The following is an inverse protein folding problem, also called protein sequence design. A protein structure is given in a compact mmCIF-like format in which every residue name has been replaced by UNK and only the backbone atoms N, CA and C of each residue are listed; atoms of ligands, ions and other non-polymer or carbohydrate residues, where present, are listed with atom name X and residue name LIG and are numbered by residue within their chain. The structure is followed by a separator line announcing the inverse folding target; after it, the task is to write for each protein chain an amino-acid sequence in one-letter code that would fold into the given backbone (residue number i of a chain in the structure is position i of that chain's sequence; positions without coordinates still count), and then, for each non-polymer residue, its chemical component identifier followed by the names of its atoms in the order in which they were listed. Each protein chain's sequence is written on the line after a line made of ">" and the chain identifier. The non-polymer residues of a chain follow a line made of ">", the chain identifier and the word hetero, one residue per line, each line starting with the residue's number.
data_IF_328001874064
#
_entry.id   IF_328001874064
#
_cell.length_a   1.000
_cell.length_b   1.000
_cell.length_c   1.000
_cell.angle_alpha   90.00
_cell.angle_beta   90.00
_cell.angle_gamma   90.00
#
_symmetry.space_group_name_H-M   'P 1'
#
loop_
_entity.id
_entity.type
_entity.pdbx_description
1 polymer ?
#
# COMPACT_ATOMS: atom_id res chain seq x y z
N UNK A 1 -55.01 7.26 -37.98
CA UNK A 1 -53.98 9.04 -37.98
C UNK A 1 -53.39 9.19 -39.48
N UNK A 2 -54.19 9.25 -40.72
CA UNK A 2 -53.61 9.88 -42.11
C UNK A 2 -52.69 11.11 -42.25
N UNK A 3 -51.68 9.95 -42.68
CA UNK A 3 -50.38 11.31 -43.19
C UNK A 3 -51.04 12.03 -43.95
N UNK A 4 -51.86 12.92 -44.57
CA UNK A 4 -51.66 13.27 -45.85
C UNK A 4 -50.48 13.88 -46.46
N UNK A 5 -50.27 13.20 -47.33
CA UNK A 5 -49.29 13.03 -48.29
C UNK A 5 -49.77 13.14 -49.84
N UNK A 6 -49.80 14.22 -50.53
CA UNK A 6 -49.86 14.80 -51.70
C UNK A 6 -49.56 14.40 -52.82
N UNK A 7 -48.44 13.26 -52.35
CA UNK A 7 -47.42 12.67 -53.55
C UNK A 7 -47.95 11.35 -53.98
N UNK A 8 -48.01 10.62 -55.55
CA UNK A 8 -48.01 9.69 -55.58
C UNK A 8 -47.25 8.54 -54.31
N UNK A 9 -47.95 7.30 -54.17
CA UNK A 9 -48.01 6.39 -53.13
C UNK A 9 -46.87 5.90 -52.59
N UNK A 10 -46.42 5.30 -54.32
CA UNK A 10 -45.01 4.74 -54.10
C UNK A 10 -43.94 5.62 -53.95
N UNK A 11 -43.69 7.37 -53.82
CA UNK A 11 -43.21 8.10 -52.84
C UNK A 11 -42.89 8.39 -51.75
N UNK A 12 -43.98 8.08 -51.44
CA UNK A 12 -44.51 8.19 -49.59
C UNK A 12 -44.04 6.46 -49.13
N UNK A 13 -44.20 5.43 -49.69
CA UNK A 13 -43.48 4.42 -49.39
C UNK A 13 -42.10 4.85 -49.45
N UNK A 14 -41.40 4.46 -50.28
CA UNK A 14 -40.14 5.00 -50.92
C UNK A 14 -39.49 5.98 -48.96
N UNK A 15 -40.06 7.05 -48.85
CA UNK A 15 -39.54 7.91 -47.91
C UNK A 15 -39.60 7.17 -46.60
N UNK A 16 -40.89 6.61 -46.17
CA UNK A 16 -41.35 5.79 -44.97
C UNK A 16 -40.28 4.60 -44.92
N UNK A 17 -39.89 4.08 -45.77
CA UNK A 17 -38.37 3.09 -46.04
C UNK A 17 -37.23 3.08 -45.45
N UNK A 18 -36.76 4.75 -46.32
CA UNK A 18 -35.61 5.85 -46.13
C UNK A 18 -36.01 6.12 -44.63
N UNK A 19 -37.13 6.36 -43.96
CA UNK A 19 -36.75 7.16 -42.76
C UNK A 19 -36.49 5.85 -41.56
N UNK A 20 -37.34 4.57 -41.67
CA UNK A 20 -37.43 3.93 -40.73
C UNK A 20 -35.65 3.18 -40.51
N UNK A 21 -35.34 3.20 -42.24
CA UNK A 21 -33.21 2.84 -42.26
C UNK A 21 -32.52 3.80 -41.40
N UNK A 22 -32.89 4.80 -41.49
CA UNK A 22 -32.10 5.99 -40.90
C UNK A 22 -32.71 6.06 -39.18
N UNK A 23 -33.67 6.10 -39.11
CA UNK A 23 -33.98 5.56 -37.13
C UNK A 23 -33.33 4.34 -36.85
N UNK A 24 -33.44 3.13 -37.36
CA UNK A 24 -33.04 1.97 -36.87
C UNK A 24 -31.50 2.11 -36.77
N UNK A 25 -30.77 3.48 -37.90
CA UNK A 25 -29.27 3.18 -37.80
C UNK A 25 -28.59 4.28 -37.01
N UNK A 26 -29.85 4.97 -36.52
CA UNK A 26 -29.23 6.02 -35.30
C UNK A 26 -29.07 5.43 -34.40
N UNK A 27 -30.53 4.71 -34.09
CA UNK A 27 -30.76 3.54 -32.52
C UNK A 27 -29.19 3.08 -32.75
N UNK A 28 -29.18 2.22 -33.92
CA UNK A 28 -27.91 1.33 -33.31
C UNK A 28 -26.84 2.24 -33.55
N UNK A 29 -26.10 3.45 -33.53
CA UNK A 29 -25.48 3.93 -33.43
C UNK A 29 -25.38 4.46 -31.63
N UNK A 30 -26.42 4.64 -31.11
CA UNK A 30 -26.88 5.30 -30.24
C UNK A 30 -27.45 4.08 -29.03
N UNK A 31 -26.98 2.97 -29.25
CA UNK A 31 -26.63 1.84 -28.41
C UNK A 31 -25.15 1.66 -28.04
N UNK A 32 -25.19 2.22 -26.27
CA UNK A 32 -24.23 2.30 -25.49
C UNK A 32 -23.61 0.91 -25.95
N UNK A 33 -22.13 0.74 -26.19
CA UNK A 33 -21.12 -0.31 -26.38
C UNK A 33 -22.00 -1.54 -25.37
N UNK A 34 -21.91 -2.20 -25.43
CA UNK A 34 -22.20 -3.62 -24.36
C UNK A 34 -21.03 -3.38 -23.64
N UNK A 35 -21.35 -3.14 -21.99
CA UNK A 35 -20.66 -2.64 -20.82
C UNK A 35 -19.49 -3.56 -21.00
N UNK A 36 -18.12 -3.95 -20.98
CA UNK A 36 -17.56 -4.98 -20.91
C UNK A 36 -17.43 -4.96 -19.37
N UNK A 37 -17.93 -5.91 -18.66
CA UNK A 37 -17.89 -6.31 -17.22
C UNK A 37 -16.62 -5.50 -16.36
N UNK A 38 -17.45 -5.00 -15.12
CA UNK A 38 -16.12 -4.81 -14.55
C UNK A 38 -14.81 -5.34 -14.31
N UNK A 39 -13.63 -4.99 -15.30
CA UNK A 39 -12.32 -5.11 -15.17
C UNK A 39 -12.27 -5.74 -13.47
N UNK A 40 -11.57 -6.71 -13.19
CA UNK A 40 -10.96 -7.51 -12.01
C UNK A 40 -10.49 -6.47 -11.27
N UNK A 41 -11.26 -5.91 -9.96
CA UNK A 41 -10.21 -5.13 -9.28
C UNK A 41 -8.99 -5.93 -8.69
N UNK A 42 -8.34 -5.28 -8.75
CA UNK A 42 -6.12 -5.66 -8.89
C UNK A 42 -6.36 -6.54 -7.15
N UNK A 43 -5.84 -7.16 -7.34
CA UNK A 43 -6.01 -8.05 -5.60
C UNK A 43 -3.81 -7.98 -5.57
N UNK A 44 -3.23 -8.08 -4.49
CA UNK A 44 -2.27 -9.04 -4.22
C UNK A 44 -2.48 -10.04 -4.11
N UNK A 45 -1.28 -11.15 -4.84
CA UNK A 45 -0.98 -12.00 -4.86
C UNK A 45 -0.72 -12.83 -3.21
N UNK A 46 -0.89 -13.99 -3.09
CA UNK A 46 -0.60 -14.75 -1.59
C UNK A 46 1.17 -14.51 -2.06
N UNK A 47 1.91 -14.84 -3.26
CA UNK A 47 3.60 -14.74 -2.81
C UNK A 47 3.93 -13.14 -2.80
N UNK A 48 3.18 -12.29 -3.20
CA UNK A 48 3.61 -11.00 -2.76
C UNK A 48 3.71 -10.76 -1.15
N UNK A 49 2.67 -11.34 -0.95
CA UNK A 49 2.13 -11.02 0.61
C UNK A 49 3.40 -11.94 1.68
N UNK A 50 2.97 -13.06 1.64
CA UNK A 50 4.48 -14.05 2.08
C UNK A 50 5.92 -13.16 1.59
N UNK A 51 6.32 -13.25 0.60
CA UNK A 51 7.83 -12.24 0.28
C UNK A 51 7.58 -11.12 1.23
N UNK A 52 7.07 -10.31 1.66
CA UNK A 52 6.90 -8.66 2.01
C UNK A 52 6.80 -9.17 3.79
N UNK A 53 6.32 -10.48 4.01
CA UNK A 53 6.53 -10.73 5.84
C UNK A 53 8.01 -11.66 5.90
N UNK A 54 8.15 -12.09 5.05
CA UNK A 54 9.52 -12.67 5.04
C UNK A 54 10.96 -11.65 4.85
N UNK A 55 10.86 -10.58 4.09
CA UNK A 55 11.43 -9.81 3.91
C UNK A 55 11.44 -8.91 5.37
N UNK A 56 10.40 -8.37 5.92
CA UNK A 56 10.47 -7.57 6.82
C UNK A 56 11.00 -8.65 8.07
N UNK A 57 10.81 -9.50 7.87
CA UNK A 57 11.50 -10.39 9.42
C UNK A 57 12.99 -10.59 9.19
N UNK A 58 13.11 -10.67 8.14
CA UNK A 58 15.23 -10.84 7.70
C UNK A 58 15.60 -9.39 7.87
N UNK A 59 14.86 -8.17 7.81
CA UNK A 59 15.30 -6.97 7.91
C UNK A 59 15.67 -6.94 9.17
N UNK A 60 14.55 -7.15 10.07
CA UNK A 60 14.67 -7.30 11.02
C UNK A 60 15.28 -8.07 12.09
N UNK A 61 15.63 -9.13 11.73
CA UNK A 61 16.65 -10.09 12.09
C UNK A 61 17.96 -9.42 11.95
N UNK A 62 18.24 -9.04 10.87
CA UNK A 62 19.51 -8.52 10.43
C UNK A 62 20.22 -7.17 11.35
N UNK A 63 19.11 -6.22 12.06
CA UNK A 63 19.26 -5.42 12.69
C UNK A 63 19.33 -5.51 13.79
N UNK A 64 18.74 -6.92 14.53
CA UNK A 64 19.29 -7.05 15.83
C UNK A 64 19.88 -8.35 16.01
N UNK A 65 20.63 -8.61 15.32
CA UNK A 65 22.08 -9.45 14.94
C UNK A 65 23.20 -8.53 14.88
N UNK A 66 22.82 -7.14 14.71
CA UNK A 66 24.21 -6.25 13.93
C UNK A 66 24.49 -6.08 12.87
N UNK A 67 24.06 -7.02 11.84
CA UNK A 67 23.76 -7.06 10.27
C UNK A 67 23.92 -5.74 9.65
N UNK A 68 23.97 -5.04 10.49
CA UNK A 68 23.96 -3.38 9.57
C UNK A 68 23.83 -3.71 8.03
N UNK A 69 24.48 -4.42 7.38
CA UNK A 69 25.40 -3.48 5.97
C UNK A 69 24.26 -4.95 4.95
N UNK A 70 24.31 -5.56 5.62
CA UNK A 70 22.79 -6.66 5.13
C UNK A 70 21.29 -5.67 5.75
N UNK A 71 20.97 -5.34 5.75
CA UNK A 71 20.22 -4.74 6.67
C UNK A 71 19.90 -3.66 5.73
N UNK A 72 20.83 -2.48 5.66
CA UNK A 72 21.11 -1.63 4.44
C UNK A 72 20.90 -1.85 2.93
N UNK A 73 21.67 -3.17 2.66
CA UNK A 73 21.07 -3.79 1.20
C UNK A 73 19.84 -3.77 0.91
N UNK A 74 19.29 -3.39 1.75
CA UNK A 74 17.36 -3.73 1.26
C UNK A 74 16.80 -2.88 1.53
N UNK A 75 17.71 -1.32 1.86
CA UNK A 75 16.82 -0.12 1.63
C UNK A 75 16.62 0.28 -0.09
N UNK A 76 15.85 0.95 -0.23
CA UNK A 76 15.03 1.93 -1.44
C UNK A 76 16.21 2.78 -1.59
N UNK A 77 16.39 3.19 -2.72
CA UNK A 77 17.39 4.44 -3.17
C UNK A 77 16.78 6.00 -2.38
N UNK A 78 15.89 5.97 -2.32
CA UNK A 78 15.22 7.21 -1.50
C UNK A 78 15.64 7.36 -0.43
N UNK A 79 15.66 6.25 0.70
CA UNK A 79 16.44 6.15 2.10
C UNK A 79 17.82 5.87 1.84
N UNK A 80 18.81 5.44 0.95
CA UNK A 80 19.87 5.96 0.79
C UNK A 80 20.64 7.24 0.57
N UNK A 81 19.95 7.92 -0.20
CA UNK A 81 20.22 9.14 -0.32
C UNK A 81 19.87 10.29 0.49
N UNK A 82 19.04 9.94 1.82
CA UNK A 82 18.68 10.83 2.46
C UNK A 82 19.88 10.17 4.30
N UNK A 83 20.29 9.05 3.92
CA UNK A 83 21.50 8.64 4.95
C UNK A 83 22.33 8.26 4.08
N UNK A 84 24.14 8.52 5.17
CA UNK A 84 24.42 7.63 4.52
C UNK A 84 24.56 6.18 5.91
N UNK A 85 25.41 5.55 4.95
CA UNK A 85 25.38 4.06 5.83
C UNK A 85 25.65 3.88 7.23
N UNK A 86 26.79 4.85 7.24
CA UNK A 86 27.32 4.98 8.40
C UNK A 86 26.85 5.91 9.59
N UNK A 87 25.93 6.82 8.87
CA UNK A 87 24.77 7.64 9.81
C UNK A 87 23.92 6.85 10.43
N UNK A 88 23.13 5.80 9.39
CA UNK A 88 22.15 4.82 9.15
C UNK A 88 22.32 3.86 10.51
N UNK A 89 23.70 3.14 10.46
CA UNK A 89 23.75 1.96 10.92
C UNK A 89 24.49 2.85 12.46
N UNK A 90 25.20 3.88 13.05
CA UNK A 90 25.27 4.63 14.40
C UNK A 90 23.61 4.60 14.92
N UNK A 91 22.85 4.96 14.26
CA UNK A 91 21.44 5.84 14.68
C UNK A 91 20.37 4.31 14.95
N UNK A 92 20.82 2.90 14.04
CA UNK A 92 20.50 1.52 14.86
C UNK A 92 20.96 1.28 15.98
N UNK A 93 22.35 1.57 15.93
CA UNK A 93 23.36 1.16 17.02
C UNK A 93 22.57 1.71 18.31
N UNK A 94 22.63 3.10 18.52
CA UNK A 94 22.22 3.95 19.19
C UNK A 94 20.60 3.44 20.05
N UNK A 95 20.17 3.08 18.96
CA UNK A 95 18.71 2.84 19.44
C UNK A 95 18.56 1.79 19.87
N UNK A 96 19.62 0.39 19.12
CA UNK A 96 19.46 -0.79 19.96
C UNK A 96 20.13 -1.07 21.68
N UNK A 97 21.26 0.27 21.77
CA UNK A 97 21.85 0.36 23.55
C UNK A 97 20.92 1.05 24.22
N UNK A 98 20.08 1.87 23.48
CA UNK A 98 19.01 2.22 24.78
C UNK A 98 17.69 1.53 25.04
N UNK A 99 17.37 0.74 23.71
CA UNK A 99 15.88 -0.41 24.30
C UNK A 99 16.45 -1.45 25.08
N UNK A 100 17.59 -1.97 24.64
CA UNK A 100 18.18 -3.14 25.41
C UNK A 100 18.20 -4.10 24.55
N UNK A 101 17.80 -5.19 25.25
CA UNK A 101 17.56 -6.80 24.23
C UNK A 101 16.61 -6.96 23.73
N UNK A 102 16.35 -7.27 22.33
CA UNK A 102 14.65 -7.72 22.06
C UNK A 102 14.38 -8.66 22.64
N UNK A 103 13.18 -8.81 23.06
CA UNK A 103 12.44 -9.81 23.75
C UNK A 103 11.15 -9.77 23.29
N UNK A 104 10.16 -9.44 21.72
CA UNK A 104 9.10 -9.80 21.61
C UNK A 104 9.15 -8.85 20.50
N UNK A 105 8.87 -9.62 18.99
CA UNK A 105 8.33 -8.59 18.07
C UNK A 105 7.84 -9.62 16.97
N UNK A 106 6.40 -8.79 16.44
CA UNK A 106 5.38 -9.79 15.91
C UNK A 106 4.63 -8.49 14.87
N UNK A 107 4.60 -9.24 13.40
CA UNK A 107 4.11 -8.76 12.30
C UNK A 107 2.43 -8.79 12.63
N UNK A 108 1.87 -7.77 12.47
CA UNK A 108 0.26 -7.33 13.01
C UNK A 108 -0.08 -7.52 12.08
N UNK A 109 -0.09 -6.85 10.53
CA UNK A 109 -0.91 -6.23 9.67
C UNK A 109 -0.02 -6.24 8.03
N UNK A 110 0.20 -7.15 7.20
CA UNK A 110 0.16 -6.68 5.76
C UNK A 110 -0.86 -5.82 4.90
N UNK A 111 -0.75 -5.18 4.61
CA UNK A 111 -1.65 -4.39 3.37
C UNK A 111 -0.82 -3.86 2.27
N UNK A 112 -0.87 -4.55 1.02
CA UNK A 112 -0.34 -3.89 -0.36
C UNK A 112 -1.20 -3.63 -1.06
N UNK A 113 -0.98 -2.51 -1.37
CA UNK A 113 -1.86 -1.68 -2.56
C UNK A 113 -1.28 -1.23 -3.48
N UNK A 114 -2.03 -0.29 -4.51
CA UNK A 114 -1.66 0.27 -5.57
C UNK A 114 -1.49 1.64 -5.30
N UNK A 115 -0.47 2.52 -5.54
CA UNK A 115 -0.45 4.34 -5.43
C UNK A 115 0.22 5.04 -6.30
N UNK A 116 -0.37 5.67 -7.29
CA UNK A 116 0.31 6.74 -7.72
C UNK A 116 0.61 8.21 -6.88
N UNK A 117 -0.18 8.77 -5.27
CA UNK A 117 -0.17 9.30 -5.02
C UNK A 117 1.40 9.92 -4.39
N UNK A 118 2.58 9.30 -3.91
CA UNK A 118 3.48 9.39 -3.53
C UNK A 118 4.65 9.34 -4.26
N UNK A 119 4.34 10.10 -5.79
CA UNK A 119 5.67 9.98 -6.65
C UNK A 119 5.52 9.00 -7.69
N UNK A 120 6.21 7.84 -7.57
CA UNK A 120 6.32 6.63 -8.67
C UNK A 120 5.30 5.90 -8.26
N UNK A 121 3.64 5.83 -9.33
CA UNK A 121 2.83 4.70 -9.62
C UNK A 121 3.56 3.42 -9.30
N UNK A 122 2.92 3.03 -8.31
CA UNK A 122 3.63 1.36 -8.20
C UNK A 122 2.68 0.21 -7.52
N UNK A 123 3.17 -0.53 -7.40
CA UNK A 123 2.67 -1.49 -5.74
C UNK A 123 3.72 -1.45 -4.74
N UNK A 124 3.07 -1.47 -3.37
CA UNK A 124 3.79 -1.03 -2.03
C UNK A 124 2.97 -2.01 -1.08
N UNK A 125 3.54 -2.28 -0.41
CA UNK A 125 3.32 -3.12 0.87
C UNK A 125 3.83 -2.49 2.44
N UNK A 126 2.96 -2.29 2.98
CA UNK A 126 2.97 -1.78 4.14
C UNK A 126 2.79 -2.74 5.47
N UNK A 127 3.70 -2.88 6.22
CA UNK A 127 3.44 -4.12 7.09
C UNK A 127 4.16 -3.25 8.68
N UNK A 128 2.67 -3.22 9.66
CA UNK A 128 2.58 -3.19 10.78
C UNK A 128 3.01 -3.85 11.73
N UNK A 129 3.66 -3.51 13.09
CA UNK A 129 4.17 -4.09 13.78
C UNK A 129 4.55 -3.99 15.12
N UNK A 130 3.89 -4.60 16.45
CA UNK A 130 4.46 -4.67 17.61
C UNK A 130 5.58 -5.54 18.57
N UNK A 131 5.85 -5.06 19.50
CA UNK A 131 6.97 -5.76 19.79
C UNK A 131 7.35 -4.44 21.53
N UNK A 132 8.59 -5.56 22.37
CA UNK A 132 9.05 -5.17 23.06
C UNK A 132 10.66 -5.49 23.03
N UNK A 133 11.10 -4.38 23.76
CA UNK A 133 12.74 -4.66 24.24
C UNK A 133 12.92 -4.85 26.11
N UNK A 134 13.96 -5.12 26.68
CA UNK A 134 14.50 -4.82 28.01
C UNK A 134 14.04 -3.62 28.59
N UNK A 135 13.85 -2.78 27.68
CA UNK A 135 14.16 -0.85 28.57
C UNK A 135 13.01 -0.53 27.94
N UNK A 136 11.93 -0.87 27.12
CA UNK A 136 11.03 -0.93 26.26
C UNK A 136 9.62 -1.33 26.36
N UNK A 137 9.00 -1.42 27.28
CA UNK A 137 7.20 -1.79 27.28
C UNK A 137 6.44 -1.78 26.15
N UNK A 138 6.88 -0.69 25.01
CA UNK A 138 6.12 -0.61 23.74
C UNK A 138 7.11 0.00 22.66
N UNK A 139 7.28 -1.29 21.79
CA UNK A 139 7.90 -1.03 20.45
C UNK A 139 6.78 -0.61 19.37
N UNK A 140 6.41 -0.29 18.31
CA UNK A 140 5.55 -0.34 17.50
C UNK A 140 5.72 0.51 16.00
N UNK A 141 4.98 0.50 15.03
CA UNK A 141 5.52 1.12 13.90
C UNK A 141 4.78 0.34 12.64
N UNK A 142 5.82 1.03 11.66
CA UNK A 142 5.56 -0.08 10.04
C UNK A 142 6.60 -0.13 9.48
N UNK A 143 6.75 -0.68 8.48
CA UNK A 143 7.59 -0.72 7.11
C UNK A 143 6.88 -0.47 5.71
N UNK A 144 7.89 0.18 5.00
CA UNK A 144 7.04 0.50 4.06
C UNK A 144 8.00 0.01 2.56
N UNK A 145 7.60 -0.94 2.28
CA UNK A 145 7.95 -1.62 0.77
C UNK A 145 7.44 -1.23 -0.33
N UNK A 146 8.46 -0.75 -1.41
CA UNK A 146 7.88 -1.32 -2.75
C UNK A 146 8.48 -1.91 -3.72
N UNK A 147 7.26 -2.48 -4.43
CA UNK A 147 7.72 -3.34 -5.38
C UNK A 147 8.72 -2.82 -6.59
N UNK A 148 9.68 -4.09 -6.76
CA UNK A 148 10.47 -3.37 -8.08
C UNK A 148 9.96 -4.03 -9.68
N UNK A 149 10.38 -3.52 -10.43
CA UNK A 149 10.36 -4.10 -11.80
C UNK A 149 10.46 -5.97 -11.66
N UNK A 150 11.33 -6.69 -11.29
CA UNK A 150 12.02 -7.52 -11.23
C UNK A 150 10.62 -8.40 -9.69
N UNK A 151 9.79 -7.93 -9.46
CA UNK A 151 9.12 -8.21 -8.72
C UNK A 151 9.57 -8.42 -7.47
N UNK A 152 11.03 -8.18 -6.85
CA UNK A 152 11.80 -7.62 -5.53
C UNK A 152 11.22 -6.79 -4.87
N UNK A 153 11.59 -6.49 -3.88
CA UNK A 153 11.11 -5.24 -3.23
C UNK A 153 11.96 -4.40 -2.31
N UNK A 154 12.11 -3.25 -1.82
CA UNK A 154 12.87 -2.55 -1.48
C UNK A 154 12.51 -1.64 -0.44
N UNK A 155 12.77 -1.04 1.07
CA UNK A 155 12.20 -0.71 2.10
C UNK A 155 12.19 0.66 1.44
N UNK A 156 11.45 1.92 1.76
CA UNK A 156 11.09 3.11 1.12
C UNK A 156 10.88 4.34 2.45
N UNK A 157 10.63 3.26 3.60
CA UNK A 157 9.81 4.25 4.75
C UNK A 157 10.26 3.00 6.00
N UNK A 158 10.90 2.99 6.90
CA UNK A 158 10.66 2.41 8.75
C UNK A 158 10.12 3.81 9.75
N UNK A 159 9.11 3.42 10.15
CA UNK A 159 8.96 4.42 11.53
C UNK A 159 8.84 3.20 12.50
N UNK A 160 9.50 3.71 13.67
CA UNK A 160 9.97 3.07 14.83
C UNK A 160 9.20 4.02 15.88
N UNK A 161 8.29 3.23 17.08
CA UNK A 161 7.81 4.69 18.19
C UNK A 161 8.11 3.27 19.78
N UNK A 162 8.83 3.97 20.36
CA UNK A 162 9.21 3.61 21.47
C UNK A 162 8.46 4.43 22.57
N UNK A 163 7.87 3.07 23.53
CA UNK A 163 7.40 4.06 25.23
C UNK A 163 8.48 2.96 26.20
N UNK A 164 9.71 4.19 26.43
CA UNK A 164 10.86 3.19 27.47
C UNK A 164 10.39 3.10 28.58
N UNK A 165 11.15 2.06 29.35
CA UNK A 165 10.13 1.56 30.60
C UNK A 165 10.03 2.93 31.61
N UNK A 166 11.15 3.87 32.00
CA UNK A 166 11.21 5.30 32.44
C UNK A 166 10.30 5.94 32.08
N UNK A 167 9.90 6.19 31.06
CA UNK A 167 8.89 7.20 30.10
C UNK A 167 7.33 6.71 30.83
N UNK A 168 7.45 5.10 30.74
CA UNK A 168 5.93 4.33 31.16
C UNK A 168 5.81 3.94 32.44
N UNK A 169 6.84 4.14 33.33
CA UNK A 169 6.61 4.13 34.64
C UNK A 169 5.97 5.69 35.16
N UNK A 170 5.79 6.70 34.52
CA UNK A 170 5.75 7.99 34.75
C UNK A 170 4.05 8.30 34.02
N UNK A 171 3.73 7.38 33.26
CA UNK A 171 1.94 7.67 32.82
C UNK A 171 1.47 6.72 33.26
N UNK A 172 0.51 7.28 33.15
CA UNK A 172 -1.24 6.79 33.73
C UNK A 172 -1.39 5.08 32.53
N UNK A 173 -2.30 4.34 33.01
CA UNK A 173 -2.77 3.86 31.91
C UNK A 173 -3.52 4.40 30.64
N UNK A 174 -4.39 5.70 30.66
CA UNK A 174 -4.55 6.02 30.09
C UNK A 174 -3.82 6.94 28.92
N UNK A 175 -3.15 7.92 29.55
CA UNK A 175 -1.91 8.27 29.03
C UNK A 175 -0.94 7.40 27.82
N UNK A 176 -1.00 5.89 28.36
CA UNK A 176 0.02 5.35 27.95
C UNK A 176 -0.45 4.88 25.98
N UNK A 177 -2.12 4.35 26.56
CA UNK A 177 -3.04 3.82 25.33
C UNK A 177 -3.27 5.83 24.74
N UNK A 178 -3.30 6.57 24.91
CA UNK A 178 -3.24 7.98 23.87
C UNK A 178 -1.99 7.79 23.15
N UNK A 179 -0.72 7.75 24.10
CA UNK A 179 0.50 7.73 23.20
C UNK A 179 0.46 6.28 21.97
N UNK A 180 -0.24 5.47 22.86
CA UNK A 180 -0.11 3.86 21.71
C UNK A 180 -1.12 4.32 20.60
N UNK A 181 -2.14 5.53 20.46
CA UNK A 181 -2.59 6.03 19.48
C UNK A 181 -2.17 6.48 18.50
N UNK A 182 -1.47 7.51 19.13
CA UNK A 182 -0.98 8.72 18.53
C UNK A 182 0.32 8.16 17.55
N UNK A 183 1.09 6.69 18.03
CA UNK A 183 2.38 6.09 17.34
C UNK A 183 0.83 4.91 16.02
N UNK A 184 -0.40 4.94 16.45
CA UNK A 184 -0.92 4.49 15.77
C UNK A 184 -0.32 2.73 15.67
N UNK A 185 -0.07 2.39 16.86
CA UNK A 185 0.02 1.05 17.08
C UNK A 185 -1.13 -0.24 16.85
N UNK A 186 -0.81 -0.86 16.11
CA UNK A 186 -2.11 -1.95 15.63
C UNK A 186 -1.95 -3.16 16.71
N UNK A 187 -2.99 -3.23 17.38
CA UNK A 187 -2.97 -4.55 18.39
C UNK A 187 -3.08 -5.96 17.69
#
# INVERSE_FOLDING_TARGET
>A
MNSLCEAKKEACDSMLEEFRRMNTALQQSLAPPMAAGPAPSWQPSTSQKTRVEELSKAYFAEKDAAHYARAWERLGAGLRQQWTFEGWRDAAVASAARAGAMQQRELKKVTIYRSSQSGTPGTYAAVDFTGRFANADTYCGYLVWSEQADGSFLLMREEENYIYNATAARLTAGQRANMKGVFRCVD
#
